data_IF_415057490700
#
_entry.id   IF_415057490700
#
_cell.length_a   1.000
_cell.length_b   1.000
_cell.length_c   1.000
_cell.angle_alpha   90.00
_cell.angle_beta   90.00
_cell.angle_gamma   90.00
#
_symmetry.space_group_name_H-M   'P 1'
#
loop_
_entity.id
_entity.type
_entity.pdbx_description
1 polymer ?
#
# COMPACT_ATOMS: atom_id res chain seq x y z
N UNK A 1 -44.43 -25.52 30.51
CA UNK A 1 -43.61 -25.67 31.22
C UNK A 1 -41.95 -24.52 30.82
N UNK A 2 -42.22 -24.37 29.53
CA UNK A 2 -41.27 -23.04 28.70
C UNK A 2 -41.16 -22.08 29.16
N UNK A 3 -42.42 -21.03 29.50
CA UNK A 3 -42.25 -20.03 30.34
C UNK A 3 -42.18 -20.15 31.75
N UNK A 4 -41.93 -20.94 32.55
CA UNK A 4 -41.30 -21.27 34.00
C UNK A 4 -40.09 -21.38 33.97
N UNK A 5 -39.14 -22.03 33.11
CA UNK A 5 -37.86 -22.18 32.79
C UNK A 5 -37.30 -21.09 32.66
N UNK A 6 -37.70 -20.18 31.17
CA UNK A 6 -37.82 -19.01 30.91
C UNK A 6 -37.54 -17.96 32.02
N UNK A 7 -38.68 -17.71 32.66
CA UNK A 7 -38.73 -17.43 34.34
C UNK A 7 -37.52 -17.48 35.42
N UNK A 8 -37.17 -18.71 35.77
CA UNK A 8 -36.21 -18.61 36.72
C UNK A 8 -34.50 -18.67 35.68
N UNK A 9 -34.42 -18.75 34.68
CA UNK A 9 -33.22 -17.98 33.53
C UNK A 9 -33.04 -16.73 34.05
N UNK A 10 -34.60 -16.22 33.56
CA UNK A 10 -34.16 -14.65 33.76
C UNK A 10 -33.79 -13.94 35.27
N UNK A 11 -34.26 -14.61 36.51
CA UNK A 11 -34.15 -14.21 37.80
C UNK A 11 -32.39 -14.54 38.04
N UNK A 12 -32.26 -15.67 38.02
CA UNK A 12 -30.43 -16.35 38.25
C UNK A 12 -29.72 -15.93 37.40
N UNK A 13 -30.23 -14.56 36.05
CA UNK A 13 -29.19 -14.00 35.04
C UNK A 13 -27.96 -15.32 34.36
N UNK A 14 -29.18 -16.82 34.67
CA UNK A 14 -27.92 -17.77 34.29
C UNK A 14 -27.34 -17.47 32.47
N UNK A 15 -27.58 -16.62 31.74
CA UNK A 15 -27.17 -16.55 30.48
C UNK A 15 -26.03 -15.04 30.59
N UNK A 16 -26.27 -14.53 31.29
CA UNK A 16 -25.37 -13.46 32.05
C UNK A 16 -23.84 -14.44 32.55
N UNK A 17 -24.05 -15.54 33.72
CA UNK A 17 -23.59 -16.10 34.34
C UNK A 17 -23.01 -16.87 33.10
N UNK A 18 -22.91 -17.48 32.15
CA UNK A 18 -22.58 -17.89 31.14
C UNK A 18 -21.56 -16.92 30.29
N UNK A 19 -22.02 -15.95 29.48
CA UNK A 19 -21.42 -14.94 29.30
C UNK A 19 -20.20 -14.45 29.94
N UNK A 20 -20.40 -14.26 31.46
CA UNK A 20 -18.92 -14.02 32.29
C UNK A 20 -17.98 -15.28 32.89
N UNK A 21 -18.64 -16.35 32.39
CA UNK A 21 -17.22 -17.48 32.44
C UNK A 21 -16.90 -17.57 31.11
N UNK A 22 -17.42 -17.77 29.78
CA UNK A 22 -16.70 -17.26 28.40
C UNK A 22 -15.67 -16.33 27.87
N UNK A 23 -16.17 -14.97 28.80
CA UNK A 23 -14.66 -13.92 28.85
C UNK A 23 -13.61 -14.26 29.89
N UNK A 24 -14.07 -14.99 31.25
CA UNK A 24 -13.28 -15.40 32.18
C UNK A 24 -12.31 -16.13 31.65
N UNK A 25 -12.51 -17.13 30.63
CA UNK A 25 -11.84 -18.18 30.08
C UNK A 25 -11.02 -17.82 29.07
N UNK A 26 -11.04 -16.88 28.43
CA UNK A 26 -10.30 -16.06 27.08
C UNK A 26 -9.29 -14.89 27.55
N UNK A 27 -9.46 -14.54 28.89
CA UNK A 27 -8.65 -13.29 29.70
C UNK A 27 -7.16 -14.04 30.04
N UNK A 28 -6.93 -15.70 30.46
CA UNK A 28 -5.83 -15.72 30.45
C UNK A 28 -5.42 -16.58 29.31
N UNK A 29 -5.58 -16.36 28.00
CA UNK A 29 -5.26 -16.41 26.55
C UNK A 29 -4.15 -15.59 26.14
N UNK A 30 -2.92 -15.98 25.20
CA UNK A 30 -2.27 -14.79 24.79
C UNK A 30 -2.81 -13.99 23.84
N UNK A 31 -2.35 -12.78 24.19
CA UNK A 31 -2.67 -11.77 22.86
C UNK A 31 -2.30 -12.23 21.88
N UNK A 32 -3.23 -11.98 20.18
CA UNK A 32 -2.96 -12.35 18.73
C UNK A 32 -3.15 -11.09 18.24
N UNK A 33 -3.13 -9.91 18.85
CA UNK A 33 -3.04 -8.64 18.18
C UNK A 33 -1.59 -7.68 18.23
N UNK A 34 -1.41 -7.48 17.44
CA UNK A 34 -0.29 -6.46 16.96
C UNK A 34 -0.29 -5.67 17.73
N UNK A 35 1.36 -5.20 18.10
CA UNK A 35 1.11 -3.35 19.24
C UNK A 35 1.99 -2.84 18.19
N UNK A 36 0.42 -2.44 17.19
CA UNK A 36 1.22 -1.19 16.14
C UNK A 36 1.65 0.18 17.39
N UNK A 37 2.11 0.92 17.04
CA UNK A 37 3.40 1.02 15.30
C UNK A 37 5.09 0.20 16.25
N UNK A 38 4.49 -0.33 17.39
CA UNK A 38 5.92 -1.29 17.90
C UNK A 38 6.16 -1.93 16.98
N UNK A 39 4.94 -3.28 16.78
CA UNK A 39 4.79 -4.31 16.03
C UNK A 39 4.27 -4.01 14.87
N UNK A 40 4.52 -4.56 13.27
CA UNK A 40 3.83 -4.26 12.02
C UNK A 40 3.68 -5.08 11.30
N UNK A 41 2.46 -5.61 10.84
CA UNK A 41 2.29 -6.91 10.26
C UNK A 41 3.11 -7.19 8.78
N UNK A 42 3.74 -8.30 8.74
CA UNK A 42 4.40 -8.70 7.40
C UNK A 42 3.51 -8.42 6.52
N UNK A 43 3.42 -7.85 5.06
CA UNK A 43 2.84 -8.01 4.16
C UNK A 43 3.04 -8.91 3.33
N UNK A 44 1.81 -9.50 2.57
CA UNK A 44 1.56 -10.52 1.84
C UNK A 44 2.39 -10.62 0.62
N UNK A 45 2.97 -11.65 -0.34
CA UNK A 45 4.05 -11.79 -1.04
C UNK A 45 3.56 -10.96 -2.69
N UNK A 46 2.13 -10.74 -2.24
CA UNK A 46 1.51 -10.08 -3.54
C UNK A 46 0.46 -8.85 -2.73
N UNK A 47 1.36 -8.48 -2.34
CA UNK A 47 1.16 -7.27 -1.64
C UNK A 47 0.87 -5.93 -2.68
N UNK A 48 -0.21 -5.18 -2.90
CA UNK A 48 0.14 -3.73 -3.65
C UNK A 48 -0.03 -2.86 -3.20
N UNK A 49 1.11 -1.96 -2.74
CA UNK A 49 0.86 -0.83 -1.86
C UNK A 49 1.21 -0.20 -2.78
N UNK A 50 1.92 1.26 -2.84
CA UNK A 50 2.79 2.63 -3.76
C UNK A 50 2.96 2.18 -4.94
N UNK A 51 2.89 2.68 -5.76
CA UNK A 51 3.86 2.53 -7.19
C UNK A 51 5.36 3.18 -6.73
N UNK A 52 6.12 2.04 -7.42
CA UNK A 52 7.42 2.97 -7.11
C UNK A 52 8.66 2.49 -8.51
N UNK A 53 8.92 3.97 -9.00
CA UNK A 53 10.40 3.43 -9.94
C UNK A 53 11.65 2.71 -9.43
N UNK A 54 11.79 1.70 -9.70
CA UNK A 54 12.95 0.78 -9.88
C UNK A 54 14.51 1.24 -11.13
N UNK A 55 15.69 1.47 -10.16
CA UNK A 55 17.03 1.87 -10.39
C UNK A 55 17.18 0.53 -10.69
N UNK A 56 18.90 0.47 -11.72
CA UNK A 56 18.91 -0.58 -11.58
C UNK A 56 20.37 -0.37 -10.45
N UNK A 57 20.17 -2.16 -9.85
CA UNK A 57 21.05 -2.24 -8.52
C UNK A 57 22.54 -2.03 -8.61
N UNK A 58 23.00 -2.53 -9.79
CA UNK A 58 24.58 -2.58 -10.12
C UNK A 58 24.78 -0.66 -10.52
N UNK A 59 24.44 0.06 -11.44
CA UNK A 59 25.05 1.71 -11.58
C UNK A 59 23.59 2.60 -10.54
N UNK A 60 22.54 2.13 -10.30
CA UNK A 60 22.00 3.55 -9.89
C UNK A 60 20.76 4.31 -11.41
N UNK A 61 21.15 3.45 -12.56
CA UNK A 61 21.14 4.02 -13.60
C UNK A 61 19.29 4.27 -13.67
N UNK A 62 18.68 5.17 -14.46
CA UNK A 62 17.19 4.98 -14.50
C UNK A 62 17.03 3.81 -15.29
N UNK A 63 15.86 2.92 -15.23
CA UNK A 63 15.06 1.70 -15.90
C UNK A 63 14.12 2.35 -16.77
N UNK A 64 13.68 3.21 -16.49
CA UNK A 64 12.01 3.97 -17.22
C UNK A 64 12.48 4.72 -18.65
N UNK A 65 12.13 4.17 -19.94
CA UNK A 65 12.18 4.44 -20.89
C UNK A 65 11.72 5.77 -21.44
N UNK A 66 10.55 5.76 -20.54
CA UNK A 66 9.78 6.82 -21.02
C UNK A 66 8.79 6.61 -21.95
N UNK A 67 8.10 5.41 -21.99
CA UNK A 67 7.33 4.38 -22.88
C UNK A 67 5.57 4.78 -22.95
N UNK A 68 5.20 6.06 -21.75
CA UNK A 68 3.89 6.30 -21.31
C UNK A 68 2.78 5.09 -21.94
N UNK A 69 3.34 3.65 -21.59
CA UNK A 69 2.29 2.86 -21.44
C UNK A 69 1.68 2.99 -20.01
N UNK A 70 2.36 2.82 -18.95
CA UNK A 70 1.82 3.60 -17.35
C UNK A 70 0.28 4.28 -17.44
N UNK A 71 0.80 5.36 -18.06
CA UNK A 71 0.04 6.35 -18.06
C UNK A 71 -1.67 5.89 -18.98
N UNK A 72 -1.11 5.41 -20.21
CA UNK A 72 -1.77 4.85 -20.93
C UNK A 72 -3.20 3.94 -20.27
N UNK A 73 -2.55 3.05 -19.46
CA UNK A 73 -3.39 2.37 -19.43
C UNK A 73 -3.64 2.23 -17.83
N UNK A 74 -3.13 3.16 -16.65
CA UNK A 74 -4.19 3.93 -15.82
C UNK A 74 -5.57 4.16 -16.32
N UNK A 75 -6.47 3.10 -15.95
CA UNK A 75 -8.01 3.78 -15.59
C UNK A 75 -8.07 4.98 -15.53
N UNK A 76 -7.67 5.77 -14.13
CA UNK A 76 -8.11 7.17 -13.65
C UNK A 76 -7.23 8.26 -14.18
N UNK A 77 -6.04 7.94 -14.99
CA UNK A 77 -5.31 8.78 -15.39
C UNK A 77 -4.86 9.44 -14.50
N UNK A 78 -3.73 9.23 -13.72
CA UNK A 78 -3.18 9.40 -12.30
C UNK A 78 -1.98 9.67 -12.69
N UNK A 79 -0.99 9.14 -13.87
CA UNK A 79 0.12 9.19 -13.75
C UNK A 79 0.40 10.40 -14.92
N UNK A 80 0.77 11.02 -14.92
CA UNK A 80 1.64 11.80 -16.23
C UNK A 80 3.22 11.98 -15.86
N UNK A 81 3.80 11.87 -17.20
CA UNK A 81 5.42 11.64 -17.43
C UNK A 81 5.89 12.40 -18.89
N UNK A 82 7.16 12.47 -18.40
CA UNK A 82 7.86 12.89 -19.59
C UNK A 82 9.22 13.35 -19.07
N UNK A 83 10.12 13.03 -20.48
CA UNK A 83 11.50 12.89 -20.57
C UNK A 83 12.03 13.04 -22.33
N UNK A 84 12.98 14.02 -22.27
CA UNK A 84 13.99 14.41 -23.28
C UNK A 84 14.94 13.05 -23.97
N UNK A 85 14.87 13.30 -25.03
CA UNK A 85 16.26 12.51 -25.65
C UNK A 85 18.31 13.42 -25.99
N UNK A 86 18.10 12.62 -25.34
CA UNK A 86 20.00 13.20 -25.55
C UNK A 86 20.21 13.08 -27.14
N UNK A 87 21.25 13.55 -27.82
CA UNK A 87 21.74 13.63 -29.14
C UNK A 87 22.82 12.39 -28.71
N UNK A 88 22.29 11.17 -29.38
CA UNK A 88 23.19 9.86 -29.23
C UNK A 88 22.60 9.04 -28.85
N UNK A 89 21.74 9.30 -27.70
CA UNK A 89 21.19 8.20 -26.73
C UNK A 89 20.04 7.86 -27.67
N UNK A 90 19.52 6.59 -27.16
CA UNK A 90 18.42 5.56 -27.81
C UNK A 90 17.71 5.12 -26.49
N UNK A 91 17.70 5.64 -25.22
CA UNK A 91 16.43 5.68 -24.44
C UNK A 91 16.57 7.13 -24.09
N UNK A 92 15.30 7.76 -23.38
CA UNK A 92 14.95 8.81 -22.82
C UNK A 92 15.33 8.86 -21.95
N UNK A 93 15.88 9.82 -21.87
CA UNK A 93 15.46 10.56 -19.90
C UNK A 93 14.65 10.81 -19.51
N UNK A 94 14.39 10.11 -18.17
CA UNK A 94 12.75 11.07 -17.60
C UNK A 94 13.09 11.92 -16.80
N UNK A 95 12.40 13.43 -17.32
CA UNK A 95 12.50 14.46 -16.68
C UNK A 95 11.74 14.72 -15.67
N UNK A 96 10.18 14.27 -15.51
CA UNK A 96 9.05 13.95 -14.69
C UNK A 96 8.44 13.15 -14.37
N UNK A 97 7.96 12.64 -13.32
CA UNK A 97 6.94 11.45 -13.06
C UNK A 97 6.20 12.00 -12.04
N UNK A 98 5.17 12.76 -12.34
CA UNK A 98 4.21 12.91 -11.57
C UNK A 98 2.88 12.20 -11.28
N UNK A 99 2.84 11.26 -9.86
CA UNK A 99 1.56 10.22 -9.67
C UNK A 99 0.65 10.36 -8.17
N UNK A 100 -0.41 10.69 -8.93
CA UNK A 100 -1.90 11.22 -7.92
C UNK A 100 -2.11 9.82 -7.08
N UNK A 101 -1.49 9.80 -6.09
CA UNK A 101 -2.00 8.47 -4.95
C UNK A 101 -3.23 8.61 -4.44
N UNK A 102 -3.71 9.98 -4.23
CA UNK A 102 -5.35 10.08 -3.24
C UNK A 102 -6.25 9.64 -4.07
N UNK A 103 -6.22 9.30 -5.12
CA UNK A 103 -7.10 8.68 -6.55
C UNK A 103 -6.92 7.16 -6.95
N UNK A 104 -5.63 6.64 -6.43
CA UNK A 104 -5.18 5.12 -7.03
C UNK A 104 -6.00 4.16 -6.14
N UNK A 105 -6.79 3.07 -7.25
CA UNK A 105 -7.40 2.51 -6.82
C UNK A 105 -5.98 0.92 -6.55
N UNK A 106 -4.96 1.40 -6.74
CA UNK A 106 -3.75 0.04 -6.03
C UNK A 106 -4.48 -1.21 -7.46
N UNK A 107 -4.42 -1.35 -8.22
CA UNK A 107 -4.96 -1.87 -9.39
C UNK A 107 -4.08 -2.80 -9.97
N UNK A 108 -2.84 -1.75 -9.99
CA UNK A 108 -1.27 -2.66 -10.94
C UNK A 108 -1.01 -2.79 -11.67
N UNK A 109 -2.46 -2.14 -13.08
CA UNK A 109 -2.31 -2.50 -14.40
C UNK A 109 -0.88 -1.35 -14.96
N UNK A 110 -0.54 -0.37 -14.36
CA UNK A 110 0.50 0.59 -14.93
C UNK A 110 1.68 -0.22 -14.31
N UNK A 111 2.20 -1.25 -13.57
CA UNK A 111 3.13 -2.35 -13.26
C UNK A 111 3.13 -3.23 -14.39
N UNK A 112 2.35 -3.75 -14.63
CA UNK A 112 1.98 -4.96 -15.66
C UNK A 112 2.23 -4.90 -16.56
N UNK A 113 2.05 -3.55 -17.32
CA UNK A 113 2.10 -2.79 -18.70
C UNK A 113 3.51 -2.72 -19.05
N UNK A 114 4.25 -2.36 -18.07
CA UNK A 114 5.82 -2.04 -18.26
C UNK A 114 6.19 -3.03 -19.14
N UNK A 115 7.67 -2.64 -20.00
CA UNK A 115 7.71 -3.22 -21.29
C UNK A 115 9.14 -3.60 -20.51
N UNK A 116 9.96 -2.97 -19.55
CA UNK A 116 11.18 -2.87 -19.51
C UNK A 116 11.59 -3.93 -18.72
N UNK A 117 13.11 -4.73 -19.27
CA UNK A 117 13.50 -6.00 -18.78
C UNK A 117 14.96 -5.40 -18.79
N UNK A 118 15.57 -6.49 -18.20
CA UNK A 118 15.30 -7.78 -16.89
C UNK A 118 14.57 -7.00 -15.99
N UNK A 119 14.38 -5.76 -15.49
CA UNK A 119 13.92 -5.32 -14.06
C UNK A 119 13.00 -4.37 -14.88
N UNK A 120 11.91 -4.63 -14.05
CA UNK A 120 10.91 -3.32 -14.53
C UNK A 120 10.83 -2.04 -14.02
N UNK A 121 10.75 -1.29 -14.76
CA UNK A 121 10.92 0.23 -14.55
C UNK A 121 9.37 0.83 -13.36
N UNK A 122 8.73 -0.54 -13.25
CA UNK A 122 7.71 0.26 -12.54
C UNK A 122 7.08 -0.95 -11.41
N UNK A 123 6.91 -0.50 -10.28
CA UNK A 123 6.87 -1.86 -9.67
C UNK A 123 5.48 -1.59 -8.13
N UNK A 124 4.67 -2.38 -7.99
CA UNK A 124 3.96 -2.19 -6.87
C UNK A 124 4.91 -2.59 -5.44
N UNK A 125 5.36 -1.39 -4.73
CA UNK A 125 5.83 -1.60 -3.43
C UNK A 125 4.99 -2.60 -1.94
N UNK A 126 6.07 -2.49 -0.88
CA UNK A 126 5.06 -2.64 0.32
C UNK A 126 4.83 -1.88 1.57
N UNK A 127 5.06 -1.02 0.89
CA UNK A 127 4.31 0.57 1.39
C UNK A 127 3.16 0.36 1.40
N UNK A 128 2.69 0.81 2.64
CA UNK A 128 1.37 0.62 3.07
C UNK A 128 0.67 2.52 4.33
N UNK A 129 1.93 2.81 4.37
CA UNK A 129 2.03 3.67 5.67
C UNK A 129 1.69 5.11 4.55
N UNK A 130 0.81 5.24 4.41
CA UNK A 130 0.48 6.34 2.81
C UNK A 130 -0.28 7.89 3.22
N UNK A 131 -0.71 7.83 4.74
CA UNK A 131 -1.36 9.09 5.52
C UNK A 131 -0.62 10.04 5.32
N UNK A 132 -1.06 11.34 4.94
CA UNK A 132 -0.84 12.49 5.00
C UNK A 132 -1.81 13.74 5.08
N UNK A 133 -1.39 14.91 5.52
CA UNK A 133 -2.26 16.20 6.20
C UNK A 133 -3.32 16.61 5.28
N UNK A 134 -2.30 16.79 3.96
CA UNK A 134 -3.01 17.42 2.84
C UNK A 134 -2.96 16.89 1.15
N UNK A 135 -3.79 16.73 0.60
CA UNK A 135 -3.87 16.23 -0.95
C UNK A 135 -2.73 16.44 -2.01
N UNK A 136 -2.03 17.86 -1.70
CA UNK A 136 -0.90 18.55 -2.48
C UNK A 136 0.31 17.06 -2.07
N UNK A 137 0.78 16.63 -1.11
CA UNK A 137 1.50 15.81 -0.28
C UNK A 137 1.16 14.43 -0.80
N UNK A 138 0.08 14.07 -1.39
CA UNK A 138 -0.27 12.64 -2.20
C UNK A 138 0.15 12.49 -3.71
N UNK A 139 0.57 13.82 -3.99
CA UNK A 139 1.21 13.79 -5.41
C UNK A 139 2.38 13.54 -5.35
N UNK A 140 2.74 11.86 -5.46
CA UNK A 140 4.63 12.07 -5.85
C UNK A 140 5.45 12.09 -6.81
N UNK A 141 6.17 12.64 -6.43
CA UNK A 141 7.15 13.17 -8.05
C UNK A 141 8.26 12.33 -7.81
N UNK A 142 9.07 12.87 -8.91
CA UNK A 142 10.07 11.44 -9.44
C UNK A 142 10.85 11.41 -8.42
N UNK A 143 11.19 12.11 -7.56
CA UNK A 143 12.73 12.22 -6.50
C UNK A 143 11.73 11.27 -4.88
N UNK A 144 10.79 11.12 -5.23
CA UNK A 144 9.39 10.56 -4.16
C UNK A 144 9.36 9.05 -4.90
N UNK A 145 9.20 8.83 -5.97
CA UNK A 145 8.47 7.73 -6.62
C UNK A 145 9.82 6.53 -6.56
N UNK A 146 11.06 6.67 -5.88
CA UNK A 146 12.20 5.79 -6.24
C UNK A 146 12.00 5.11 -5.23
N UNK A 147 12.20 3.64 -5.39
CA UNK A 147 12.44 2.45 -4.36
C UNK A 147 13.40 3.01 -3.24
N UNK A 148 12.89 2.25 -2.31
CA UNK A 148 14.11 2.80 -0.89
C UNK A 148 13.87 4.07 -0.08
N UNK A 149 13.20 5.44 -1.28
CA UNK A 149 12.86 6.72 -0.50
C UNK A 149 11.48 6.57 0.26
N UNK A 150 11.65 6.76 1.60
CA UNK A 150 10.61 7.15 2.46
C UNK A 150 9.69 8.03 2.00
N UNK A 151 8.73 8.40 1.73
CA UNK A 151 7.39 9.16 0.99
C UNK A 151 7.42 10.20 2.62
N UNK A 152 7.08 11.16 2.14
CA UNK A 152 6.81 12.09 3.46
C UNK A 152 5.22 11.80 4.14
N UNK A 153 5.50 11.32 5.19
CA UNK A 153 4.31 10.90 5.85
C UNK A 153 4.15 12.04 6.64
N UNK A 154 2.79 12.35 7.41
CA UNK A 154 2.55 13.00 8.61
C UNK A 154 3.64 12.32 9.61
N UNK A 155 4.25 13.54 10.01
CA UNK A 155 5.58 13.08 11.16
C UNK A 155 4.72 14.01 12.30
N UNK A 156 4.22 13.47 13.32
CA UNK A 156 3.71 14.75 14.80
C UNK A 156 4.72 15.64 15.03
#
# INVERSE_FOLDING_TARGET
>A
MQPIIKFFKTIFLIDLMKGLWLTMKYTPSPAFTFQYPAERRPTAPRFRGVLRLQTEPATGAQTCIVCDQCAKACPDDLIALGGHREPGQKIKILDYFDFNLSRCSFCGLCAEVCPTKPIKALIMSEDYELGSYSRDTQILRVDQMYDGVEIEQYTR
#
